data_IF_571005204325
#
_entry.id   IF_571005204325
#
_cell.length_a   1.000
_cell.length_b   1.000
_cell.length_c   1.000
_cell.angle_alpha   90.00
_cell.angle_beta   90.00
_cell.angle_gamma   90.00
#
_symmetry.space_group_name_H-M   'P 1'
#
loop_
_entity.id
_entity.type
_entity.pdbx_description
1 polymer ?
#
# COMPACT_ATOMS: atom_id res chain seq x y z
N UNK A 1 -14.65 20.90 5.90
CA UNK A 1 -13.80 19.78 4.83
C UNK A 1 -14.13 21.09 3.42
N UNK A 2 -12.81 20.84 2.48
CA UNK A 2 -13.26 21.14 1.64
C UNK A 2 -13.79 20.16 0.62
N UNK A 3 -13.97 21.19 -0.55
CA UNK A 3 -14.39 20.51 -1.96
C UNK A 3 -13.52 19.10 -1.99
N UNK A 4 -11.81 19.26 -2.20
CA UNK A 4 -11.06 18.24 -2.40
C UNK A 4 -11.36 17.56 -1.58
N UNK A 5 -11.25 17.51 -0.22
CA UNK A 5 -11.03 16.56 1.07
C UNK A 5 -12.99 15.52 0.97
N UNK A 6 -13.62 16.32 0.38
CA UNK A 6 -14.98 15.55 0.24
C UNK A 6 -14.96 14.91 -0.80
N UNK A 7 -14.20 14.73 -2.36
CA UNK A 7 -13.57 13.93 -3.33
C UNK A 7 -12.85 13.27 -2.82
N UNK A 8 -11.61 13.38 -2.39
CA UNK A 8 -10.98 12.25 -1.76
C UNK A 8 -11.40 11.13 -0.88
N UNK A 9 -12.34 11.45 0.13
CA UNK A 9 -13.06 10.66 1.19
C UNK A 9 -14.12 10.13 0.08
N UNK A 10 -15.10 10.65 -0.72
CA UNK A 10 -16.04 9.48 -1.62
C UNK A 10 -15.39 9.01 -2.48
N UNK A 11 -14.61 8.91 -2.65
CA UNK A 11 -13.37 8.27 -3.56
C UNK A 11 -13.33 6.84 -2.48
N UNK A 12 -12.54 7.19 -1.46
CA UNK A 12 -12.30 6.13 -0.39
C UNK A 12 -13.22 5.14 -0.23
N UNK A 13 -14.78 6.00 0.29
CA UNK A 13 -15.67 5.25 0.28
C UNK A 13 -16.31 4.10 -0.47
N UNK A 14 -16.48 5.18 -1.75
CA UNK A 14 -16.57 4.14 -2.99
C UNK A 14 -15.82 3.03 -3.03
N UNK A 15 -14.88 2.59 -3.34
CA UNK A 15 -13.27 2.08 -2.88
C UNK A 15 -13.82 0.68 -2.59
N UNK A 16 -13.61 1.68 -1.04
CA UNK A 16 -13.87 0.41 0.06
C UNK A 16 -15.41 -0.23 -0.27
N UNK A 17 -16.14 0.10 -0.73
CA UNK A 17 -17.79 -0.45 -0.95
C UNK A 17 -17.72 -1.37 -2.15
N UNK A 18 -17.01 -1.05 -3.46
CA UNK A 18 -16.67 -1.72 -4.55
C UNK A 18 -15.85 -3.31 -4.16
N UNK A 19 -15.06 -2.56 -3.58
CA UNK A 19 -13.63 -3.63 -3.25
C UNK A 19 -14.35 -4.68 -1.55
N UNK A 20 -15.61 -4.39 -1.15
CA UNK A 20 -16.24 -5.38 0.00
C UNK A 20 -15.41 -5.24 1.15
N UNK A 21 -14.37 -3.83 1.60
CA UNK A 21 -13.34 -3.69 2.53
C UNK A 21 -14.43 -3.59 4.09
N UNK A 22 -15.47 -3.14 3.69
CA UNK A 22 -16.53 -2.69 4.83
C UNK A 22 -15.71 -1.79 5.73
N UNK A 23 -15.51 -2.02 7.15
CA UNK A 23 -15.05 -1.32 8.25
C UNK A 23 -13.63 -1.58 8.94
N UNK A 24 -13.53 -2.97 8.16
CA UNK A 24 -11.95 -3.49 8.83
C UNK A 24 -10.65 -3.06 8.13
N UNK A 25 -9.63 -3.04 9.37
CA UNK A 25 -8.47 -2.73 8.78
C UNK A 25 -8.07 -3.44 7.45
N UNK A 26 -7.27 -2.49 6.80
CA UNK A 26 -6.56 -3.43 5.55
C UNK A 26 -5.58 -4.02 6.34
N UNK A 27 -4.75 -4.87 5.87
CA UNK A 27 -3.93 -5.75 6.40
C UNK A 27 -2.37 -5.56 5.38
N UNK A 28 -2.52 -5.88 4.35
CA UNK A 28 -1.84 -5.72 3.25
C UNK A 28 -2.29 -4.65 2.21
N UNK A 29 -1.64 -3.91 2.22
CA UNK A 29 -2.02 -2.50 1.37
C UNK A 29 -1.31 -2.51 0.00
N UNK A 30 -0.66 -3.64 -0.22
CA UNK A 30 -0.08 -3.73 -1.36
C UNK A 30 -0.64 -5.26 -2.59
N UNK A 31 -1.00 -6.28 -1.67
CA UNK A 31 -1.76 -6.74 -2.07
C UNK A 31 -3.46 -6.44 -2.28
N UNK A 32 -3.89 -5.50 -1.31
CA UNK A 32 -5.05 -4.91 -1.75
C UNK A 32 -5.05 -3.97 -2.84
N UNK A 33 -3.85 -3.42 -3.64
CA UNK A 33 -3.84 -2.78 -4.41
C UNK A 33 -4.06 -3.70 -5.88
N UNK A 34 -3.07 -4.76 -5.65
CA UNK A 34 -3.07 -5.80 -6.89
C UNK A 34 -4.25 -6.38 -7.08
N UNK A 35 -4.53 -6.71 -6.21
CA UNK A 35 -5.87 -8.04 -6.56
C UNK A 35 -7.45 -6.79 -6.42
N UNK A 36 -6.90 -5.57 -6.90
CA UNK A 36 -8.37 -4.65 -6.68
C UNK A 36 -7.91 -4.36 -8.18
N UNK A 37 -7.29 -3.40 -8.27
CA UNK A 37 -6.74 -2.87 -9.41
C UNK A 37 -5.50 -3.51 -10.59
N UNK A 38 -5.37 -4.96 -10.50
CA UNK A 38 -4.07 -5.10 -10.94
C UNK A 38 -2.78 -4.36 -11.14
N UNK A 39 -2.48 -3.89 -10.14
CA UNK A 39 -1.78 -2.87 -10.36
C UNK A 39 -0.29 -3.01 -9.73
N UNK A 40 0.76 -3.32 -9.96
CA UNK A 40 1.85 -3.80 -8.93
C UNK A 40 2.31 -2.83 -8.04
N UNK A 41 2.74 -3.28 -6.86
CA UNK A 41 3.33 -2.48 -5.87
C UNK A 41 4.49 -3.06 -5.77
N UNK A 42 5.85 -2.38 -5.63
CA UNK A 42 6.70 -2.60 -5.39
C UNK A 42 7.82 -1.75 -4.48
N UNK A 43 8.37 -2.56 -3.59
CA UNK A 43 9.50 -1.20 -2.65
C UNK A 43 10.70 -1.68 -2.94
N UNK A 44 11.12 -0.77 -2.67
CA UNK A 44 12.70 -0.61 -3.39
C UNK A 44 13.69 0.01 -2.43
N UNK A 45 14.94 -0.22 -2.37
CA UNK A 45 15.67 0.76 -1.52
C UNK A 45 16.24 2.45 -2.16
N UNK A 46 15.33 2.86 -1.92
CA UNK A 46 15.60 4.15 -2.49
C UNK A 46 15.71 5.38 -1.34
N UNK A 47 16.26 6.51 -1.46
CA UNK A 47 16.98 7.16 -0.63
C UNK A 47 15.78 7.53 0.08
N UNK A 48 15.60 8.05 1.52
CA UNK A 48 14.29 8.18 2.60
C UNK A 48 13.34 9.62 2.08
N UNK A 49 14.10 10.07 1.02
CA UNK A 49 13.72 11.53 0.60
C UNK A 49 12.05 11.68 -0.32
N UNK A 50 12.34 10.15 -1.21
CA UNK A 50 11.26 10.30 -2.40
C UNK A 50 10.01 9.63 -1.35
N UNK A 51 8.73 10.46 -2.04
CA UNK A 51 7.88 10.32 -1.62
C UNK A 51 7.20 8.96 -2.73
N UNK A 52 6.29 8.19 -2.97
CA UNK A 52 5.73 7.10 -3.41
C UNK A 52 5.82 7.65 -5.14
N UNK A 53 5.92 6.81 -6.28
CA UNK A 53 6.05 7.31 -7.14
C UNK A 53 5.08 6.19 -7.83
N UNK A 54 3.81 6.84 -8.88
CA UNK A 54 3.04 6.20 -9.62
C UNK A 54 3.46 6.23 -11.15
N UNK A 55 3.91 5.32 -12.22
CA UNK A 55 4.62 5.42 -13.31
C UNK A 55 3.50 4.34 -14.30
N UNK A 56 2.64 5.43 -15.47
CA UNK A 56 2.41 4.07 -16.06
C UNK A 56 3.36 4.31 -17.87
N UNK A 57 3.18 2.96 -18.11
CA UNK A 57 4.59 2.67 -19.06
C UNK A 57 3.07 2.92 -20.24
N UNK A 58 3.65 3.91 -21.28
CA UNK A 58 3.44 4.50 -22.41
C UNK A 58 3.42 3.11 -23.39
N UNK A 59 4.00 2.27 -23.53
CA UNK A 59 4.13 1.31 -24.57
C UNK A 59 3.06 0.21 -23.80
N UNK A 60 2.40 -0.14 -23.16
CA UNK A 60 1.90 -1.25 -22.54
C UNK A 60 0.48 -1.13 -21.51
N UNK A 61 0.44 0.68 -21.60
CA UNK A 61 -0.75 1.21 -20.70
C UNK A 61 -0.72 0.78 -19.34
N UNK A 62 -0.04 -0.14 -18.93
CA UNK A 62 -0.40 -1.00 -17.39
C UNK A 62 0.58 0.33 -16.35
N UNK A 63 0.14 0.24 -15.29
CA UNK A 63 0.84 1.51 -14.00
C UNK A 63 0.99 0.33 -12.99
N UNK A 64 2.32 0.84 -12.17
CA UNK A 64 2.98 0.29 -11.48
C UNK A 64 3.25 1.48 -10.44
N UNK A 65 3.23 1.42 -9.18
CA UNK A 65 3.69 1.97 -7.50
C UNK A 65 4.70 1.59 -7.42
N UNK A 66 5.42 2.00 -6.71
CA UNK A 66 6.86 2.29 -6.35
C UNK A 66 6.79 3.09 -5.01
N UNK A 67 7.75 2.22 -3.67
CA UNK A 67 7.71 3.34 -2.63
C UNK A 67 8.75 2.99 -2.14
N UNK A 68 9.45 3.68 -1.74
CA UNK A 68 10.71 3.81 -0.64
C UNK A 68 10.74 2.62 0.24
N UNK A 69 11.72 1.71 0.32
CA UNK A 69 11.81 0.69 1.99
C UNK A 69 12.08 2.41 2.62
N UNK A 70 11.69 1.96 4.20
CA UNK A 70 11.64 2.97 5.11
C UNK A 70 11.36 2.19 6.74
N UNK A 71 11.94 2.93 7.71
CA UNK A 71 11.79 2.19 9.23
C UNK A 71 10.53 2.82 10.00
N UNK A 72 9.87 3.50 8.92
CA UNK A 72 8.61 3.83 9.29
C UNK A 72 7.13 3.39 8.14
N UNK A 73 7.07 2.19 9.01
CA UNK A 73 5.85 1.06 8.26
C UNK A 73 4.75 1.93 8.52
N UNK A 74 4.04 2.95 8.97
CA UNK A 74 2.70 3.48 8.64
C UNK A 74 2.55 4.55 7.61
N UNK A 75 4.02 5.21 7.46
CA UNK A 75 4.59 5.94 6.50
C UNK A 75 4.68 5.38 5.21
N UNK A 76 4.96 3.83 5.11
CA UNK A 76 5.00 3.34 3.80
C UNK A 76 3.57 2.99 3.55
N UNK A 77 2.73 2.38 3.85
CA UNK A 77 1.23 2.14 4.17
C UNK A 77 0.54 3.19 3.67
N UNK A 78 0.38 4.41 4.14
CA UNK A 78 0.04 5.98 3.69
C UNK A 78 0.59 6.39 2.14
N UNK A 79 2.05 6.03 2.08
CA UNK A 79 2.36 6.55 0.71
C UNK A 79 1.44 5.36 -0.16
N UNK A 80 1.88 4.39 -0.05
CA UNK A 80 0.85 2.91 -1.18
C UNK A 80 -0.49 3.72 -1.81
N UNK A 81 -1.44 3.92 -0.42
CA UNK A 81 -2.67 4.17 -0.81
C UNK A 81 -2.68 6.06 -0.83
N UNK A 82 -1.89 6.72 -0.77
CA UNK A 82 -1.90 7.63 -1.85
C UNK A 82 -1.48 7.69 -3.31
N UNK A 83 -0.60 6.85 -3.83
CA UNK A 83 -0.37 6.55 -4.55
C UNK A 83 -1.20 5.82 -5.74
N UNK A 84 -2.32 5.40 -4.87
CA UNK A 84 -3.55 4.58 -5.41
C UNK A 84 -4.50 5.69 -5.47
N UNK A 85 -4.48 6.65 -4.71
CA UNK A 85 -5.63 7.76 -5.01
C UNK A 85 -5.01 8.31 -5.67
N UNK A 86 -4.07 8.44 -6.37
CA UNK A 86 -3.94 9.69 -7.67
C UNK A 86 -4.32 8.18 -8.71
N UNK A 87 -3.84 6.74 -8.88
CA UNK A 87 -4.15 6.31 -10.01
C UNK A 87 -5.92 6.08 -9.91
N UNK A 88 -6.71 5.95 -9.30
CA UNK A 88 -7.80 6.30 -8.95
C UNK A 88 -8.22 7.53 -9.94
N UNK A 89 -7.27 8.82 -9.50
CA UNK A 89 -8.31 10.00 -9.65
C UNK A 89 -7.51 10.34 -11.27
N UNK A 90 -6.93 9.52 -12.01
CA UNK A 90 -6.34 9.30 -13.53
C UNK A 90 -5.28 10.60 -13.47
N UNK A 91 -4.57 11.30 -12.75
CA UNK A 91 -4.03 12.49 -12.79
C UNK A 91 -2.44 11.65 -12.42
N UNK A 92 -2.06 10.88 -12.15
CA UNK A 92 -0.26 10.21 -12.91
C UNK A 92 -0.05 10.93 -14.00
N UNK A 93 -0.10 10.96 -15.02
CA UNK A 93 -0.06 12.06 -15.87
C UNK A 93 0.23 13.67 -15.81
N UNK A 94 -0.72 13.79 -15.32
CA UNK A 94 -1.07 15.20 -15.27
C UNK A 94 0.16 16.18 -14.54
N UNK A 95 0.73 17.51 -15.30
CA UNK A 95 1.94 17.58 -14.82
C UNK A 95 1.81 18.86 -13.78
N UNK A 96 2.21 18.59 -12.41
CA UNK A 96 2.17 19.19 -11.21
C UNK A 96 2.18 20.60 -11.34
N UNK A 97 1.04 21.20 -11.45
CA UNK A 97 0.99 22.73 -11.49
C UNK A 97 1.60 23.52 -10.77
N UNK A 98 2.99 24.11 -11.08
CA UNK A 98 3.82 24.56 -10.37
C UNK A 98 3.23 25.63 -9.35
N UNK A 99 2.61 26.05 -8.55
CA UNK A 99 2.18 26.91 -7.54
C UNK A 99 3.36 27.23 -6.34
N UNK A 100 3.87 27.98 -6.09
CA UNK A 100 5.21 27.30 -4.72
C UNK A 100 4.06 27.82 -3.91
N UNK A 101 4.29 26.97 -2.97
CA UNK A 101 3.60 26.35 -0.94
C UNK A 101 2.19 26.42 -1.01
N UNK A 102 1.06 26.42 -2.13
CA UNK A 102 -0.30 25.51 -1.76
C UNK A 102 0.31 23.92 -2.19
N UNK A 103 -0.16 22.97 -1.39
CA UNK A 103 -0.31 21.60 -2.12
C UNK A 103 -1.55 22.00 -3.27
N UNK A 104 -1.45 21.16 -4.25
CA UNK A 104 -2.27 20.81 -5.45
C UNK A 104 -3.81 20.28 -4.99
N UNK A 105 -4.51 20.48 -5.18
CA UNK A 105 -6.20 19.42 -5.36
C UNK A 105 -5.80 18.21 -5.54
N UNK A 106 -5.23 17.52 -6.66
CA UNK A 106 -4.89 16.54 -6.64
C UNK A 106 -4.20 15.93 -5.01
N UNK A 107 -3.35 16.49 -4.41
CA UNK A 107 -2.48 15.99 -3.40
C UNK A 107 -3.61 16.22 -2.66
N UNK A 108 -4.38 16.87 -2.21
CA UNK A 108 -5.12 17.23 -1.07
C UNK A 108 -5.95 16.07 -1.15
N UNK A 109 -7.14 15.12 -2.25
CA UNK A 109 -7.43 14.44 -2.75
C UNK A 109 -6.85 13.42 -2.25
N UNK A 110 -5.37 12.94 -2.89
CA UNK A 110 -4.77 11.33 -2.78
C UNK A 110 -4.56 11.81 -1.34
N UNK A 111 -4.21 12.44 -0.23
CA UNK A 111 -3.80 12.34 1.15
C UNK A 111 -5.17 12.01 1.78
N UNK A 112 -6.59 12.48 1.53
CA UNK A 112 -7.37 12.14 2.54
C UNK A 112 -8.03 11.00 1.77
N UNK A 113 -7.96 10.44 0.75
CA UNK A 113 -8.40 9.30 -0.19
C UNK A 113 -7.47 7.93 0.83
N UNK A 114 -6.14 8.67 0.86
CA UNK A 114 -5.68 7.26 1.80
C UNK A 114 -6.04 7.40 3.46
N UNK A 115 -5.86 8.26 3.84
CA UNK A 115 -6.76 8.56 5.28
C UNK A 115 -8.49 7.57 5.19
N UNK A 116 -8.72 7.84 4.35
CA UNK A 116 -10.20 6.99 4.20
C UNK A 116 -10.34 6.07 4.33
N UNK A 117 -9.31 5.55 3.31
CA UNK A 117 -9.18 3.76 2.84
C UNK A 117 -8.80 3.24 4.16
N UNK A 118 -7.50 3.72 4.78
CA UNK A 118 -6.44 3.08 5.76
C UNK A 118 -7.50 3.27 7.40
N UNK A 119 -8.17 4.35 7.72
CA UNK A 119 -8.88 4.49 8.47
C UNK A 119 -10.34 5.20 8.65
N UNK A 120 -11.28 4.50 8.03
CA UNK A 120 -12.93 4.91 7.57
C UNK A 120 -13.59 5.07 8.43
N UNK A 121 -14.10 6.78 8.60
CA UNK A 121 -14.62 7.40 9.88
C UNK A 121 -15.74 6.23 10.31
N UNK A 122 -16.49 5.46 10.07
CA UNK A 122 -17.81 4.73 10.01
C UNK A 122 -16.78 3.39 11.33
N UNK A 123 -15.37 2.67 11.02
CA UNK A 123 -14.70 1.94 12.00
C UNK A 123 -14.46 2.95 13.37
N UNK A 124 -14.39 4.38 13.21
CA UNK A 124 -14.03 5.28 14.19
C UNK A 124 -15.31 5.48 15.03
N UNK A 125 -16.26 5.58 14.40
CA UNK A 125 -17.45 5.61 15.51
C UNK A 125 -18.16 4.31 15.39
N UNK A 126 -17.65 2.83 14.91
CA UNK A 126 -18.08 2.23 16.04
C UNK A 126 -16.75 1.57 17.21
N UNK A 127 -15.94 1.73 16.70
CA UNK A 127 -14.79 1.65 18.04
C UNK A 127 -14.56 2.70 19.37
N UNK A 128 -15.10 3.85 19.12
CA UNK A 128 -15.40 5.01 19.98
C UNK A 128 -16.94 4.74 20.18
N UNK A 129 -17.00 4.35 21.62
CA UNK A 129 -18.09 4.47 22.17
C UNK A 129 -19.14 6.35 22.82
N UNK A 130 -17.71 6.63 23.21
CA UNK A 130 -17.75 8.15 24.31
C UNK A 130 -16.92 9.52 23.36
N UNK A 131 -17.23 10.30 23.76
CA UNK A 131 -16.50 11.75 22.88
C UNK A 131 -15.35 12.18 24.04
N UNK A 132 -14.69 11.23 25.45
CA UNK A 132 -13.39 10.96 25.78
C UNK A 132 -12.18 10.35 25.63
N UNK A 133 -12.21 10.75 24.45
CA UNK A 133 -11.07 9.54 23.88
C UNK A 133 -9.90 9.89 24.35
N UNK A 134 -9.21 8.62 25.30
CA UNK A 134 -8.08 8.64 25.81
C UNK A 134 -6.88 8.21 24.92
N UNK A 135 -5.61 8.33 25.09
CA UNK A 135 -4.37 7.58 24.74
C UNK A 135 -4.48 6.75 24.50
N UNK A 136 -5.05 5.83 25.74
CA UNK A 136 -5.03 4.19 25.42
C UNK A 136 -5.98 3.59 23.68
N UNK A 137 -7.04 4.42 23.47
CA UNK A 137 -7.58 4.16 22.41
C UNK A 137 -6.95 4.57 21.25
N UNK A 138 -6.41 5.83 21.35
CA UNK A 138 -5.89 6.15 20.25
C UNK A 138 -4.43 5.08 20.23
N UNK A 139 -3.88 4.67 21.17
CA UNK A 139 -2.94 3.55 20.61
C UNK A 139 -3.83 2.37 20.14
N UNK A 140 -4.68 2.11 20.47
CA UNK A 140 -5.52 1.14 20.05
C UNK A 140 -5.87 1.42 18.51
N UNK A 141 -6.15 2.58 18.00
CA UNK A 141 -6.56 2.24 16.90
C UNK A 141 -5.58 2.67 15.49
N UNK A 142 -4.07 3.23 16.17
CA UNK A 142 -3.01 3.02 15.30
C UNK A 142 -2.90 1.48 15.46
N UNK A 143 -2.50 0.94 16.67
CA UNK A 143 -2.34 -0.44 16.32
C UNK A 143 -3.19 -1.70 15.29
N UNK A 144 -4.55 -1.27 15.55
CA UNK A 144 -5.95 -2.03 14.78
C UNK A 144 -5.57 -1.60 13.14
N UNK A 145 -5.76 -0.61 13.15
CA UNK A 145 -5.10 -0.30 11.50
C UNK A 145 -3.91 0.14 11.07
N UNK A 146 -2.95 -0.05 11.71
CA UNK A 146 -1.52 -0.18 11.51
C UNK A 146 -1.40 1.55 10.74
N UNK A 147 -2.19 2.32 11.23
CA UNK A 147 -1.69 4.19 10.99
C UNK A 147 -1.06 4.71 11.81
N UNK A 148 -0.66 5.78 11.27
CA UNK A 148 -0.34 7.21 11.87
C UNK A 148 -1.15 7.35 13.28
N UNK A 149 0.12 7.90 14.31
CA UNK A 149 -0.96 8.73 15.20
C UNK A 149 -1.30 10.17 14.90
N UNK A 150 -0.89 11.29 13.92
CA UNK A 150 -1.22 11.51 13.24
C UNK A 150 -2.63 11.25 11.78
N UNK A 151 -2.51 10.24 11.23
CA UNK A 151 -4.25 9.66 10.42
C UNK A 151 -4.97 9.67 11.52
N UNK A 152 -4.84 8.52 12.56
CA UNK A 152 -5.92 8.30 13.90
C UNK A 152 -6.58 9.68 14.52
N UNK A 153 -5.57 10.62 14.47
CA UNK A 153 -5.92 11.99 15.42
C UNK A 153 -6.83 12.84 14.16
N UNK A 154 -6.36 13.08 13.26
CA UNK A 154 -7.36 13.74 12.05
C UNK A 154 -8.84 12.80 11.73
N UNK A 155 -8.82 11.46 11.66
CA UNK A 155 -9.80 10.83 11.74
C UNK A 155 -10.86 10.88 12.98
N UNK A 156 -10.13 10.62 14.40
CA UNK A 156 -11.25 11.04 15.55
C UNK A 156 -11.94 12.58 15.50
N UNK A 157 -10.91 13.34 15.04
CA UNK A 157 -11.18 14.81 14.88
C UNK A 157 -12.26 15.39 13.85
N UNK A 158 -12.71 14.73 12.82
CA UNK A 158 -13.53 14.44 12.02
C UNK A 158 -14.97 14.17 12.49
N UNK A 159 -14.54 13.34 13.33
CA UNK A 159 -15.86 12.26 13.88
C UNK A 159 -16.30 12.88 15.05
N UNK A 160 -15.97 14.03 15.16
CA UNK A 160 -15.78 15.35 16.70
C UNK A 160 -16.07 14.25 17.68
N UNK A 161 -14.90 12.96 18.21
CA UNK A 161 -14.79 12.85 19.73
C UNK A 161 -13.50 13.37 20.11
N UNK A 162 -12.80 14.19 19.41
CA UNK A 162 -11.70 15.10 20.20
C UNK A 162 -11.72 16.28 18.95
N UNK A 163 -10.92 17.38 19.57
CA UNK A 163 -11.20 18.74 19.42
C UNK A 163 -9.84 18.64 18.78
N UNK A 164 -9.65 20.03 17.88
CA UNK A 164 -8.43 20.50 17.50
C UNK A 164 -7.24 20.88 18.01
N UNK A 165 -7.10 20.83 19.28
CA UNK A 165 -6.12 20.99 20.28
C UNK A 165 -5.53 19.79 20.53
N UNK A 166 -6.19 18.50 20.61
CA UNK A 166 -6.21 17.30 21.07
C UNK A 166 -5.39 16.74 19.69
N UNK A 167 -6.27 17.07 19.08
CA UNK A 167 -5.92 16.91 17.30
C UNK A 167 -4.18 17.05 16.88
N UNK A 168 -3.99 18.38 17.33
CA UNK A 168 -3.12 19.13 17.37
C UNK A 168 -1.61 18.13 18.45
N UNK A 169 -1.88 18.09 19.64
CA UNK A 169 -1.05 17.33 20.45
C UNK A 169 -0.88 16.06 20.20
N UNK A 170 -1.51 15.14 19.58
CA UNK A 170 -1.35 13.67 19.25
C UNK A 170 -0.97 13.36 18.30
N UNK A 171 -0.82 14.35 17.31
CA UNK A 171 -0.29 14.31 15.35
C UNK A 171 1.03 14.13 15.71
N UNK A 172 2.03 14.29 16.76
CA UNK A 172 2.82 14.18 16.29
C UNK A 172 3.73 13.00 17.58
N UNK A 173 2.82 12.80 18.03
CA UNK A 173 3.31 11.37 18.91
C UNK A 173 3.61 10.25 17.57
N UNK A 174 4.89 9.44 18.11
CA UNK A 174 5.44 7.97 17.64
C UNK A 174 4.68 7.25 17.86
N UNK A 175 4.47 6.12 16.93
CA UNK A 175 3.72 4.82 16.59
C UNK A 175 4.61 3.72 18.15
N UNK A 176 6.18 4.17 17.40
CA UNK A 176 6.88 3.70 18.25
C UNK A 176 6.40 3.99 19.70
N UNK A 177 6.10 4.99 20.30
CA UNK A 177 6.33 5.31 21.93
C UNK A 177 5.38 5.06 22.16
N UNK A 178 3.81 4.93 21.26
CA UNK A 178 2.50 4.14 21.38
C UNK A 178 2.95 2.73 22.00
N UNK A 179 3.29 2.57 21.03
CA UNK A 179 3.90 0.62 21.36
C UNK A 179 4.49 0.50 22.24
N UNK A 180 5.80 1.45 22.65
CA UNK A 180 5.99 0.76 23.77
C UNK A 180 5.06 0.97 24.98
N UNK A 181 4.68 2.39 25.10
CA UNK A 181 4.27 2.18 26.09
C UNK A 181 2.56 1.48 26.68
N UNK A 182 1.67 0.95 25.45
CA UNK A 182 1.18 0.15 25.82
C UNK A 182 0.68 -1.36 25.01
N UNK A 183 2.25 -1.63 24.89
CA UNK A 183 2.83 -2.98 25.06
C UNK A 183 2.49 -3.90 23.87
N UNK A 184 2.98 -3.40 22.54
CA UNK A 184 2.54 -3.66 21.71
C UNK A 184 3.92 -3.81 20.64
N UNK A 185 5.03 -3.26 21.17
CA UNK A 185 6.33 -2.74 20.51
C UNK A 185 6.78 -4.39 19.72
N UNK A 186 6.58 -5.31 20.11
CA UNK A 186 6.91 -6.62 19.53
C UNK A 186 6.47 -6.56 18.00
N UNK A 187 5.16 -6.38 18.20
CA UNK A 187 4.59 -5.84 16.72
C UNK A 187 5.05 -5.03 15.97
N UNK A 188 5.49 -3.71 16.59
CA UNK A 188 5.55 -2.58 15.95
C UNK A 188 6.55 -2.74 15.41
N UNK A 189 8.09 -3.57 15.72
CA UNK A 189 9.15 -3.86 15.24
C UNK A 189 9.14 -4.72 14.38
N UNK A 190 8.00 -6.20 14.16
CA UNK A 190 7.61 -6.83 13.17
C UNK A 190 6.98 -5.98 12.07
N UNK A 191 6.37 -4.97 12.20
CA UNK A 191 6.15 -3.96 11.24
C UNK A 191 7.33 -3.02 10.56
N UNK A 192 7.67 -2.54 10.72
CA UNK A 192 9.48 -1.86 10.61
C UNK A 192 10.48 -3.05 10.11
N UNK A 193 10.78 -4.16 10.39
CA UNK A 193 11.33 -5.40 9.66
C UNK A 193 10.79 -5.46 8.51
N UNK A 194 9.19 -5.86 7.87
CA UNK A 194 8.57 -5.77 7.17
C UNK A 194 8.56 -4.34 6.24
N UNK A 195 8.68 -3.40 6.54
CA UNK A 195 8.59 -2.32 5.73
C UNK A 195 10.23 -1.88 5.04
N UNK A 196 10.97 -2.39 5.80
CA UNK A 196 12.61 -2.69 5.41
C UNK A 196 12.74 -3.33 4.29
N UNK A 197 12.19 -4.40 4.25
CA UNK A 197 12.65 -5.59 3.16
C UNK A 197 11.88 -4.86 1.79
N UNK A 198 12.92 -4.40 0.53
CA UNK A 198 12.34 -4.63 -0.90
C UNK A 198 11.22 -5.46 -0.67
N UNK A 199 10.00 -5.35 -1.47
CA UNK A 199 8.89 -6.11 -2.18
C UNK A 199 9.20 -6.37 -3.63
N UNK A 200 9.19 -7.24 -4.61
CA UNK A 200 9.15 -7.08 -5.68
C UNK A 200 7.74 -7.38 -5.87
N UNK A 201 7.18 -7.03 -7.22
CA UNK A 201 6.62 -7.05 -8.02
C UNK A 201 5.27 -8.49 -7.95
N UNK A 202 4.35 -8.74 -7.21
CA UNK A 202 4.05 -10.25 -7.67
C UNK A 202 3.59 -10.87 -8.49
N UNK A 203 2.63 -10.32 -10.26
CA UNK A 203 2.95 -10.33 -10.74
C UNK A 203 4.33 -10.55 -11.53
N UNK A 204 5.32 -10.37 -11.77
CA UNK A 204 6.50 -10.48 -12.05
C UNK A 204 7.06 -11.57 -11.34
N UNK A 205 6.89 -11.51 -10.06
CA UNK A 205 7.59 -13.21 -9.31
C UNK A 205 6.44 -14.10 -9.63
N UNK A 206 5.15 -14.37 -9.95
CA UNK A 206 4.11 -15.42 -10.03
C UNK A 206 5.02 -15.51 -11.67
N UNK A 207 5.20 -15.04 -12.23
CA UNK A 207 5.55 -15.46 -13.76
C UNK A 207 7.24 -15.49 -13.62
N UNK A 208 8.14 -15.23 -13.40
CA UNK A 208 9.81 -15.53 -12.72
C UNK A 208 9.12 -17.24 -12.54
N UNK A 209 8.78 -17.46 -11.19
CA UNK A 209 8.61 -19.20 -10.87
C UNK A 209 7.67 -19.72 -11.67
N UNK A 210 6.62 -19.14 -12.99
CA UNK A 210 5.87 -20.09 -14.20
C UNK A 210 7.22 -20.14 -14.80
N UNK A 211 7.74 -19.73 -15.43
CA UNK A 211 9.14 -19.40 -16.17
C UNK A 211 10.43 -20.55 -15.52
N UNK A 212 10.49 -20.67 -14.22
CA UNK A 212 11.13 -21.80 -14.21
C UNK A 212 10.19 -23.07 -13.96
N UNK A 213 9.40 -22.90 -13.99
CA UNK A 213 8.87 -24.48 -14.26
C UNK A 213 8.73 -24.82 -15.39
N UNK A 214 8.59 -23.87 -16.91
CA UNK A 214 8.73 -24.02 -17.81
C UNK A 214 10.45 -24.19 -18.51
N UNK A 215 11.37 -24.25 -17.26
CA UNK A 215 12.33 -24.08 -18.20
C UNK A 215 13.00 -22.80 -18.62
N UNK A 216 12.20 -21.83 -18.35
CA UNK A 216 12.58 -20.85 -19.46
C UNK A 216 14.13 -19.76 -18.81
N UNK A 217 13.52 -20.23 -16.95
CA UNK A 217 14.86 -19.31 -16.45
C UNK A 217 15.13 -20.44 -15.78
N UNK A 218 16.32 -20.47 -15.43
CA UNK A 218 17.24 -21.17 -14.17
C UNK A 218 16.06 -20.96 -12.75
N UNK A 219 16.75 -21.74 -12.07
CA UNK A 219 16.71 -21.57 -10.44
C UNK A 219 17.67 -20.37 -9.73
N UNK A 220 18.77 -20.05 -10.34
CA UNK A 220 19.44 -19.17 -9.51
C UNK A 220 19.02 -17.48 -9.94
N UNK A 221 18.19 -17.60 -11.16
CA UNK A 221 17.91 -16.22 -11.40
C UNK A 221 16.87 -15.90 -10.86
N UNK A 222 15.96 -17.05 -10.00
CA UNK A 222 14.46 -16.57 -9.78
C UNK A 222 14.49 -16.49 -8.21
N UNK A 223 16.03 -17.15 -8.06
CA UNK A 223 16.19 -17.32 -6.61
C UNK A 223 17.07 -15.41 -6.18
N UNK A 224 17.87 -15.12 -7.41
CA UNK A 224 17.78 -13.61 -7.35
C UNK A 224 17.05 -12.71 -6.83
N UNK A 225 16.08 -13.09 -7.60
CA UNK A 225 14.96 -11.90 -7.57
C UNK A 225 13.88 -11.73 -6.06
N UNK A 226 13.70 -12.84 -5.73
CA UNK A 226 13.53 -13.17 -3.96
C UNK A 226 14.67 -13.01 -3.18
N UNK A 227 16.18 -12.30 -3.52
CA UNK A 227 16.71 -12.41 -2.54
C UNK A 227 17.13 -13.29 -1.39
N UNK A 228 16.96 -14.90 -2.05
CA UNK A 228 17.18 -15.82 -1.48
C UNK A 228 18.40 -17.04 -1.78
N UNK A 229 19.11 -17.93 -0.93
CA UNK A 229 19.79 -19.14 -1.63
C UNK A 229 18.97 -19.47 -2.56
N UNK A 230 19.54 -20.08 -3.47
CA UNK A 230 18.82 -20.97 -4.54
C UNK A 230 18.70 -22.72 -4.21
N UNK A 231 19.78 -23.26 -3.02
CA UNK A 231 19.30 -24.19 -2.19
C UNK A 231 17.71 -24.30 -1.20
N UNK A 232 17.61 -23.06 -1.02
CA UNK A 232 16.54 -22.89 -0.17
C UNK A 232 15.20 -22.76 -0.62
N UNK A 233 15.46 -22.10 -1.73
CA UNK A 233 14.15 -21.70 -2.94
C UNK A 233 13.82 -22.80 -3.77
N UNK A 234 14.98 -23.76 -3.52
CA UNK A 234 14.79 -25.15 -4.59
C UNK A 234 14.12 -26.50 -3.64
N UNK A 235 14.17 -26.50 -2.24
CA UNK A 235 13.68 -26.64 -0.75
C UNK A 235 12.00 -26.45 -0.66
N UNK A 236 11.44 -25.34 -1.60
CA UNK A 236 10.48 -24.43 -1.37
C UNK A 236 9.35 -24.94 -2.67
N UNK A 237 10.37 -24.60 -3.58
CA UNK A 237 9.69 -24.94 -5.26
C UNK A 237 9.72 -26.04 -5.68
N UNK A 238 10.74 -27.28 -5.21
CA UNK A 238 10.66 -28.65 -6.00
C UNK A 238 11.61 -28.26 -7.14
N UNK A 239 12.28 -29.34 -7.75
CA UNK A 239 12.50 -29.67 -9.57
C UNK A 239 11.69 -28.83 -10.55
N UNK A 240 11.99 -29.04 -11.17
CA UNK A 240 11.12 -27.96 -12.68
C UNK A 240 10.36 -28.99 -13.46
N UNK A 241 9.38 -29.27 -13.69
CA UNK A 241 8.38 -29.95 -13.90
C UNK A 241 9.38 -30.51 -15.18
N UNK A 242 8.93 -32.35 -15.58
CA UNK A 242 9.65 -33.00 -16.17
C UNK A 242 8.78 -32.90 -17.47
N UNK A 243 8.60 -32.12 -18.36
CA UNK A 243 7.99 -32.41 -19.75
C UNK A 243 7.09 -31.32 -20.31
N UNK A 244 7.51 -30.40 -20.20
CA UNK A 244 5.67 -29.62 -20.59
C UNK A 244 7.05 -29.06 -22.32
N UNK A 245 6.40 -29.73 -23.33
CA UNK A 245 7.40 -29.14 -24.72
C UNK A 245 7.09 -27.57 -24.72
N UNK A 246 8.17 -26.70 -24.72
CA UNK A 246 7.81 -25.44 -25.51
C UNK A 246 7.00 -24.71 -25.88
N UNK A 247 5.54 -24.22 -25.59
CA UNK A 247 5.04 -23.55 -26.16
C UNK A 247 6.02 -22.57 -26.85
N UNK A 248 5.87 -22.40 -28.33
CA UNK A 248 5.99 -21.59 -29.15
C UNK A 248 5.74 -20.19 -28.84
N UNK A 249 4.22 -20.19 -27.93
CA UNK A 249 3.96 -18.68 -28.09
C UNK A 249 4.71 -17.64 -26.80
N UNK A 250 6.22 -18.62 -26.23
CA UNK A 250 7.03 -17.35 -25.65
C UNK A 250 7.83 -16.98 -26.71
N UNK A 251 7.35 -16.51 -28.21
CA UNK A 251 7.88 -15.75 -28.91
C UNK A 251 8.12 -14.22 -28.40
N UNK A 252 9.31 -13.65 -28.79
CA UNK A 252 9.50 -12.13 -28.36
C UNK A 252 9.04 -10.90 -28.38
N UNK A 253 7.38 -10.98 -28.78
CA UNK A 253 6.39 -10.38 -28.64
C UNK A 253 5.12 -11.10 -27.70
N UNK A 254 6.02 -11.60 -26.72
CA UNK A 254 4.98 -12.61 -25.49
C UNK A 254 4.72 -11.58 -24.22
N UNK A 255 3.91 -10.90 -23.79
CA UNK A 255 3.28 -9.49 -23.49
C UNK A 255 3.92 -10.07 -21.79
N UNK A 256 5.24 -9.45 -20.67
CA UNK A 256 5.60 -9.61 -19.48
C UNK A 256 4.03 -9.70 -18.67
N UNK A 257 3.31 -9.71 -18.76
CA UNK A 257 2.10 -10.22 -18.00
C UNK A 257 0.91 -10.53 -18.86
N UNK A 258 0.26 -11.85 -18.29
CA UNK A 258 -0.71 -12.22 -19.29
C UNK A 258 -1.99 -11.31 -19.75
N UNK A 259 -2.35 -10.98 -20.66
CA UNK A 259 -3.73 -9.99 -21.14
C UNK A 259 -5.16 -10.94 -20.39
N UNK A 260 -5.30 -11.61 -19.94
CA UNK A 260 -6.32 -12.50 -19.21
C UNK A 260 -7.28 -11.44 -18.63
N UNK A 261 -8.10 -10.26 -19.13
CA UNK A 261 -9.25 -10.01 -18.35
C UNK A 261 -10.10 -11.09 -18.20
N UNK A 262 -10.70 -11.82 -16.95
CA UNK A 262 -12.05 -12.34 -17.15
C UNK A 262 -13.12 -11.67 -18.29
N UNK A 263 -13.64 -12.36 -18.86
CA UNK A 263 -14.92 -11.25 -19.86
C UNK A 263 -15.86 -11.29 -18.70
N UNK A 264 -17.03 -10.22 -18.80
CA UNK A 264 -18.11 -9.90 -17.78
C UNK A 264 -18.75 -10.66 -17.66
#
# INVERSE_FOLDING_TARGET
>A
MSSNESLGRARAEAFRAEHELGVSAVKDVFALVHATTGIDVLSLDAGEAEHGLSMRDPATGRSVIAVATTSNPMRQRTSVAHELGHVLAGDIDRPTGDRPGARTPAEIQADTFARHLLLPLAAVRIRVATSNVSRAELSAIVQEFEVSPRVAAIQLKETRYIDAATCGAWAPLSAQVLAAEFGWLSQYRSLVAASQQPRAPQALMARAVAGYYSGVLGLPEVALWYGQDAADLEAELGPPSSGSQIDEDWGRDAPLFPTDRPSP
#
